data_IF_549639500979
#
_entry.id   IF_549639500979
#
_cell.length_a   1.000
_cell.length_b   1.000
_cell.length_c   1.000
_cell.angle_alpha   90.00
_cell.angle_beta   90.00
_cell.angle_gamma   90.00
#
_symmetry.space_group_name_H-M   'P 1'
#
loop_
_entity.id
_entity.type
_entity.pdbx_description
1 polymer ?
#
# COMPACT_ATOMS: atom_id res chain seq x y z
N UNK A 1 8.09 10.59 -7.80
CA UNK A 1 7.49 10.86 -6.75
C UNK A 1 5.94 11.11 -6.84
N UNK A 2 5.63 10.34 -5.76
CA UNK A 2 3.97 10.50 -5.50
C UNK A 2 3.70 9.69 -3.88
N UNK A 3 4.99 10.31 -2.75
CA UNK A 3 4.70 9.47 -1.45
C UNK A 3 4.03 10.65 -0.78
N UNK A 4 2.69 10.52 -0.96
CA UNK A 4 1.83 11.61 -0.17
C UNK A 4 1.70 11.05 1.12
N UNK A 5 1.93 12.25 2.00
CA UNK A 5 1.40 12.44 3.77
C UNK A 5 0.01 11.09 3.83
N UNK A 6 -0.23 11.02 5.14
CA UNK A 6 -1.57 10.51 5.11
C UNK A 6 -2.40 11.47 5.48
N UNK A 7 -3.60 10.72 4.98
CA UNK A 7 -4.83 11.85 4.89
C UNK A 7 -5.24 12.28 6.47
N UNK A 8 -5.84 13.55 6.36
CA UNK A 8 -5.75 13.72 7.72
C UNK A 8 -7.60 13.55 7.85
N UNK A 9 -8.00 13.25 9.27
CA UNK A 9 -8.90 12.49 9.71
C UNK A 9 -9.42 11.25 9.19
N UNK A 10 -8.94 10.49 8.58
CA UNK A 10 -8.89 9.14 8.13
C UNK A 10 -7.76 8.47 8.54
N UNK A 11 -7.86 7.16 9.61
CA UNK A 11 -6.90 6.33 9.89
C UNK A 11 -6.37 5.40 8.80
N UNK A 12 -5.36 6.12 8.02
CA UNK A 12 -5.16 5.44 6.80
C UNK A 12 -4.05 4.53 7.16
N UNK A 13 -3.92 3.42 6.34
CA UNK A 13 -2.96 2.58 6.26
C UNK A 13 -1.72 2.87 5.07
N UNK A 14 -0.35 2.58 4.79
CA UNK A 14 0.09 2.58 4.17
C UNK A 14 0.80 1.12 3.62
N UNK A 15 0.48 0.71 2.39
CA UNK A 15 1.09 -0.72 1.93
C UNK A 15 2.46 -0.06 1.16
N UNK A 16 3.40 -0.25 1.44
CA UNK A 16 4.71 0.77 0.63
C UNK A 16 5.85 -0.16 -0.34
N UNK A 17 6.27 0.55 -1.53
CA UNK A 17 6.84 -0.99 -1.57
C UNK A 17 7.80 -0.93 -1.37
N UNK A 18 8.69 0.12 -1.21
CA UNK A 18 10.43 0.28 -0.37
C UNK A 18 9.75 1.23 1.11
N UNK A 19 11.16 0.91 1.80
CA UNK A 19 10.56 1.23 3.37
C UNK A 19 10.60 3.16 3.02
N UNK A 20 9.48 3.82 3.58
CA UNK A 20 9.21 5.52 3.77
C UNK A 20 10.38 6.04 4.77
N UNK A 21 10.99 7.28 3.73
CA UNK A 21 11.73 8.22 4.91
C UNK A 21 11.01 8.76 5.59
N UNK A 22 11.31 9.10 7.04
CA UNK A 22 10.70 9.60 7.78
C UNK A 22 8.78 8.73 8.22
N UNK A 23 9.04 9.46 9.20
CA UNK A 23 7.26 9.24 9.41
C UNK A 23 6.00 10.34 8.79
N UNK A 24 5.17 9.66 7.94
CA UNK A 24 4.27 10.08 7.00
C UNK A 24 3.30 10.51 7.15
N UNK A 25 2.87 10.19 8.86
CA UNK A 25 1.47 10.27 9.65
C UNK A 25 0.34 8.76 9.68
N UNK A 26 0.49 8.08 8.99
CA UNK A 26 0.44 6.47 8.86
C UNK A 26 -0.45 6.06 9.51
N UNK A 27 -1.37 5.45 10.25
CA UNK A 27 -1.95 4.75 11.30
C UNK A 27 -0.60 3.32 10.97
N UNK A 28 -0.22 2.79 9.87
CA UNK A 28 0.04 1.80 10.02
C UNK A 28 0.68 1.56 8.82
N UNK A 29 2.17 1.08 8.74
CA UNK A 29 2.92 1.18 7.30
C UNK A 29 3.45 -0.58 7.15
N UNK A 30 3.38 -0.81 5.83
CA UNK A 30 3.88 -2.32 5.40
C UNK A 30 4.68 -2.11 4.10
N UNK A 31 5.82 -2.78 4.29
CA UNK A 31 6.75 -2.43 3.28
C UNK A 31 7.02 -3.51 2.66
N UNK A 32 7.05 -4.33 1.20
CA UNK A 32 6.71 -5.50 0.66
C UNK A 32 8.17 -5.58 0.08
N UNK A 33 9.42 -4.80 0.41
CA UNK A 33 10.50 -4.65 -0.04
C UNK A 33 11.19 -4.31 0.21
N UNK A 34 12.36 -4.72 1.19
CA UNK A 34 13.36 -2.99 1.48
C UNK A 34 14.51 -2.61 0.78
N UNK A 35 14.48 -3.17 -0.66
CA UNK A 35 15.49 -2.90 -1.42
C UNK A 35 14.50 -3.00 -2.74
N UNK A 36 13.59 -3.08 -2.93
CA UNK A 36 12.58 -3.23 -4.10
C UNK A 36 12.49 -4.47 -4.84
N UNK A 37 12.77 -5.30 -4.45
CA UNK A 37 12.84 -6.81 -5.09
C UNK A 37 11.59 -7.01 -5.33
N UNK A 38 11.10 -7.27 -6.76
CA UNK A 38 9.90 -7.49 -6.91
C UNK A 38 9.32 -9.30 -7.12
N UNK A 39 10.17 -10.35 -6.28
CA UNK A 39 10.06 -11.11 -5.55
C UNK A 39 9.57 -11.24 -3.94
N UNK A 40 10.82 -10.57 -3.65
CA UNK A 40 10.35 -10.51 -2.50
C UNK A 40 8.86 -9.76 -2.39
N UNK A 41 8.43 -8.64 -2.92
CA UNK A 41 7.27 -8.01 -2.74
C UNK A 41 5.96 -8.53 -2.86
N UNK A 42 6.37 -9.69 -4.42
CA UNK A 42 5.43 -10.88 -4.41
C UNK A 42 4.93 -11.37 -3.65
N UNK A 43 6.17 -12.21 -2.16
CA UNK A 43 5.51 -12.71 -1.60
C UNK A 43 5.55 -12.20 -0.23
N UNK A 44 5.59 -11.62 -0.46
CA UNK A 44 5.06 -10.64 1.47
C UNK A 44 3.38 -9.82 1.34
N UNK A 45 3.07 -9.48 -0.30
CA UNK A 45 1.96 -8.78 -0.65
C UNK A 45 1.29 -8.93 0.38
N UNK A 46 0.78 -10.67 0.62
CA UNK A 46 -1.29 -10.78 0.77
C UNK A 46 -0.76 -10.58 2.30
N UNK A 47 0.21 -11.09 3.07
CA UNK A 47 0.61 -10.77 4.43
C UNK A 47 0.71 -8.98 4.98
N UNK A 48 1.18 -8.82 3.86
CA UNK A 48 1.17 -7.29 4.71
C UNK A 48 -0.49 -6.71 4.56
N UNK A 49 -1.19 -6.54 3.60
CA UNK A 49 -2.01 -6.76 3.05
C UNK A 49 -3.47 -6.78 4.26
N UNK A 50 -2.94 -8.06 5.01
CA UNK A 50 -3.52 -9.04 6.03
C UNK A 50 -3.33 -8.05 7.13
N UNK A 51 -1.95 -7.11 7.65
CA UNK A 51 -1.23 -6.92 8.36
C UNK A 51 -2.03 -5.41 8.56
N UNK A 52 -2.52 -4.82 7.61
CA UNK A 52 -3.09 -3.41 7.55
C UNK A 52 -4.69 -3.82 8.07
N UNK A 53 -5.35 -4.95 7.10
CA UNK A 53 -6.57 -4.83 7.40
C UNK A 53 -6.68 -5.43 8.92
N UNK A 54 -5.73 -6.04 9.57
CA UNK A 54 -5.97 -6.16 11.49
C UNK A 54 -5.68 -4.86 11.91
N UNK A 55 -4.89 -4.21 11.35
CA UNK A 55 -4.58 -2.81 12.29
C UNK A 55 -5.73 -1.74 12.46
N UNK A 56 -7.03 -2.08 12.20
CA UNK A 56 -7.86 -1.10 12.09
C UNK A 56 -8.17 0.06 11.26
N UNK A 57 -7.46 0.28 10.37
CA UNK A 57 -7.12 1.17 9.44
C UNK A 57 -8.54 1.08 8.53
N UNK A 58 -9.15 2.37 8.25
CA UNK A 58 -10.43 2.48 7.60
C UNK A 58 -9.79 2.35 5.78
N UNK A 59 -8.52 3.23 5.31
CA UNK A 59 -8.27 2.67 3.61
C UNK A 59 -7.28 1.99 3.94
N UNK A 60 -6.73 1.50 2.66
CA UNK A 60 -5.38 1.77 2.78
C UNK A 60 -4.89 2.35 1.12
N UNK A 61 -3.30 2.95 0.91
CA UNK A 61 -2.66 3.57 0.49
C UNK A 61 -1.65 2.72 0.06
N UNK A 62 -1.47 2.25 -1.45
CA UNK A 62 -0.45 1.28 -2.06
C UNK A 62 0.23 2.09 -3.18
N UNK A 63 1.83 1.84 -2.33
CA UNK A 63 2.14 2.63 -3.42
C UNK A 63 2.44 1.90 -4.87
N UNK A 64 2.99 2.15 -6.26
CA UNK A 64 3.12 2.05 -7.24
C UNK A 64 4.34 0.78 -7.06
N UNK A 65 4.36 -0.32 -8.01
CA UNK A 65 5.41 -1.31 -7.86
C UNK A 65 5.57 -1.20 -9.51
N UNK A 66 6.69 -1.11 -9.66
CA UNK A 66 7.49 -0.81 -11.12
C UNK A 66 6.88 -2.23 -12.19
N UNK A 67 5.96 -2.11 -12.86
CA UNK A 67 5.22 -3.00 -14.02
C UNK A 67 6.04 -3.64 -15.20
N UNK A 68 7.11 -4.10 -14.05
CA UNK A 68 7.96 -5.12 -15.10
C UNK A 68 8.11 -6.57 -14.36
N UNK A 69 7.82 -7.22 -14.96
CA UNK A 69 7.71 -9.03 -14.53
C UNK A 69 7.01 -9.26 -13.44
N UNK A 70 7.02 -9.67 -12.41
CA UNK A 70 5.82 -10.08 -11.58
C UNK A 70 5.66 -8.47 -11.28
N UNK A 71 5.96 -7.23 -10.60
CA UNK A 71 5.35 -6.28 -10.97
C UNK A 71 4.04 -5.73 -11.65
N UNK A 72 3.95 -6.38 -12.46
CA UNK A 72 2.58 -6.26 -13.51
C UNK A 72 1.91 -7.00 -12.64
N UNK A 73 2.17 -8.29 -12.26
CA UNK A 73 1.53 -8.65 -11.71
C UNK A 73 0.72 -8.60 -10.18
N UNK A 74 1.30 -7.99 -9.32
CA UNK A 74 1.47 -7.16 -7.95
C UNK A 74 0.57 -6.12 -8.25
N UNK A 75 0.53 -5.29 -9.14
CA UNK A 75 -0.36 -4.01 -9.77
C UNK A 75 -1.58 -4.32 -10.03
N UNK A 76 -1.90 -5.62 -10.93
CA UNK A 76 -3.15 -6.16 -11.15
C UNK A 76 -3.93 -6.93 -10.05
N UNK A 77 -2.80 -7.43 -9.17
CA UNK A 77 -3.74 -7.75 -7.41
C UNK A 77 -4.22 -6.65 -6.74
N UNK A 78 -3.22 -5.40 -6.89
CA UNK A 78 -3.81 -4.35 -6.19
C UNK A 78 -4.62 -3.49 -6.81
N UNK A 79 -4.84 -3.23 -8.48
CA UNK A 79 -6.39 -2.76 -8.76
C UNK A 79 -7.24 -3.47 -8.77
N UNK A 80 -7.13 -4.49 -8.52
CA UNK A 80 -8.10 -5.56 -8.55
C UNK A 80 -8.96 -5.18 -6.89
N UNK A 81 -7.99 -5.29 -6.35
CA UNK A 81 -8.36 -4.91 -4.50
C UNK A 81 -9.04 -3.30 -4.31
N UNK A 82 -8.41 -2.81 -5.16
CA UNK A 82 -8.68 -1.13 -4.80
C UNK A 82 -10.17 -1.03 -5.75
N UNK A 83 -11.14 -1.01 -4.39
CA UNK A 83 -12.67 -1.06 -4.63
C UNK A 83 -12.36 0.33 -5.13
N UNK A 84 -13.53 0.76 -5.94
CA UNK A 84 -13.95 2.22 -5.99
C UNK A 84 -14.69 2.75 -5.20
N UNK A 85 -13.65 3.84 -3.89
CA UNK A 85 -14.86 4.55 -3.08
C UNK A 85 -15.05 5.63 -4.11
N UNK A 86 -16.65 5.10 -4.45
CA UNK A 86 -17.21 6.47 -5.20
C UNK A 86 -17.83 7.02 -3.59
N UNK A 87 -16.91 7.42 -3.10
CA UNK A 87 -17.74 8.22 -2.13
C UNK A 87 -18.58 9.50 -2.11
N UNK A 88 -19.27 9.62 -2.10
CA UNK A 88 -20.74 10.58 -1.90
C UNK A 88 -20.64 11.14 -0.87
N UNK A 89 -19.38 12.60 -1.08
CA UNK A 89 -19.46 13.65 0.08
C UNK A 89 -20.56 14.32 0.01
N UNK A 90 -21.28 14.17 1.25
CA UNK A 90 -22.43 14.83 1.39
C UNK A 90 -21.90 16.09 1.94
#
# INVERSE_FOLDING_TARGET
>A
EERSEAPQGVRAGLLAFTPPEGDLGYAAVEVLSERGDLVEAAYRLFSALRRLDRSGVEVIYAERVPEVGLGRAIMDRLRKAANKFEGDWG
#
